data_IF_191637754935
#
_entry.id   IF_191637754935
#
_cell.length_a   1.000
_cell.length_b   1.000
_cell.length_c   1.000
_cell.angle_alpha   90.00
_cell.angle_beta   90.00
_cell.angle_gamma   90.00
#
_symmetry.space_group_name_H-M   'P 1'
#
loop_
_entity.id
_entity.type
_entity.pdbx_description
1 polymer ?
#
# COMPACT_ATOMS: atom_id res chain seq x y z
N UNK A 1 -5.18 -15.89 7.23
CA UNK A 1 -3.62 -16.17 7.07
C UNK A 1 -3.13 -14.51 6.68
N UNK A 2 -2.39 -13.69 7.61
CA UNK A 2 -2.03 -12.43 7.36
C UNK A 2 -0.94 -12.86 6.42
N UNK A 3 -1.06 -11.84 5.22
CA UNK A 3 0.27 -12.14 4.32
C UNK A 3 1.42 -11.44 4.85
N UNK A 4 2.68 -12.16 5.36
CA UNK A 4 4.30 -12.24 5.39
C UNK A 4 4.05 -11.90 4.19
N UNK A 5 4.80 -10.27 3.38
CA UNK A 5 4.92 -10.07 2.61
C UNK A 5 5.50 -10.85 1.31
N UNK A 6 5.31 -11.25 0.39
CA UNK A 6 5.98 -11.90 -0.83
C UNK A 6 7.50 -11.78 -1.66
N UNK A 7 7.77 -10.24 -0.43
CA UNK A 7 9.38 -10.10 -0.78
C UNK A 7 10.41 -11.29 -0.80
N UNK A 8 10.99 -11.30 -2.22
CA UNK A 8 12.63 -11.53 -2.12
C UNK A 8 13.41 -10.33 -2.03
N UNK A 9 14.17 -11.16 -0.56
CA UNK A 9 15.38 -10.19 -0.36
C UNK A 9 16.25 -10.24 -0.97
N UNK A 10 16.68 -8.41 -1.87
CA UNK A 10 17.48 -8.62 -2.85
C UNK A 10 18.59 -8.20 -2.48
N UNK A 11 18.94 -7.77 -1.34
CA UNK A 11 20.56 -7.53 -0.56
C UNK A 11 20.84 -8.28 0.18
N UNK A 12 22.10 -8.42 0.77
CA UNK A 12 22.57 -9.49 0.97
C UNK A 12 23.39 -8.85 2.44
N UNK A 13 23.57 -9.54 3.36
CA UNK A 13 24.26 -9.19 4.40
C UNK A 13 25.56 -10.16 4.93
N UNK A 14 27.07 -9.74 5.61
CA UNK A 14 27.51 -10.76 6.16
C UNK A 14 27.24 -10.94 7.15
N UNK A 15 27.93 -11.82 7.48
CA UNK A 15 27.80 -12.82 8.81
C UNK A 15 27.92 -11.77 10.07
N UNK A 16 28.00 -10.75 10.14
CA UNK A 16 28.07 -9.58 11.38
C UNK A 16 26.79 -8.82 11.12
N UNK A 17 26.10 -9.10 10.73
CA UNK A 17 25.27 -8.49 9.58
C UNK A 17 25.26 -7.00 8.81
N UNK A 18 26.44 -6.78 8.46
CA UNK A 18 26.70 -5.46 7.79
C UNK A 18 26.40 -5.99 6.71
N UNK A 19 25.89 -4.40 5.90
CA UNK A 19 24.91 -4.61 4.50
C UNK A 19 26.56 -4.86 3.89
N UNK A 20 26.31 -6.02 2.59
CA UNK A 20 27.10 -6.21 1.65
C UNK A 20 27.13 -5.11 0.66
N UNK A 21 27.93 -4.43 0.42
CA UNK A 21 28.24 -3.75 -0.53
C UNK A 21 29.29 -3.75 -1.50
N UNK A 22 29.08 -4.36 -3.02
CA UNK A 22 29.92 -4.47 -3.95
C UNK A 22 30.54 -3.09 -4.40
N UNK A 23 32.13 -3.52 -4.07
CA UNK A 23 33.05 -2.47 -5.11
C UNK A 23 33.39 -2.75 -5.93
N UNK A 24 32.30 -1.83 -6.97
CA UNK A 24 32.91 -1.98 -8.26
C UNK A 24 34.15 -1.14 -8.47
N UNK A 25 35.06 -1.43 -9.25
CA UNK A 25 36.18 -0.55 -9.69
C UNK A 25 35.44 0.72 -10.80
N UNK A 26 35.17 1.62 -10.24
CA UNK A 26 34.31 2.54 -11.49
C UNK A 26 36.04 3.66 -11.94
N UNK A 27 36.14 3.88 -13.16
CA UNK A 27 36.42 4.50 -13.84
C UNK A 27 36.12 6.00 -13.64
N UNK A 28 36.55 6.73 -12.55
CA UNK A 28 35.74 8.36 -12.39
C UNK A 28 35.62 8.88 -13.47
N UNK A 29 35.53 8.77 -14.33
CA UNK A 29 35.83 9.73 -15.82
C UNK A 29 34.15 9.49 -15.92
N UNK A 30 33.21 9.20 -15.48
CA UNK A 30 31.86 8.81 -15.85
C UNK A 30 31.00 9.12 -14.65
N UNK A 31 30.44 10.35 -14.56
CA UNK A 31 29.84 10.77 -13.42
C UNK A 31 28.73 9.85 -13.25
N UNK A 32 28.85 8.63 -12.42
CA UNK A 32 28.02 7.59 -12.22
C UNK A 32 26.84 8.19 -10.49
N UNK A 33 25.57 8.32 -10.51
CA UNK A 33 25.14 7.75 -9.30
C UNK A 33 25.81 6.93 -8.94
N UNK A 34 26.02 7.25 -7.04
CA UNK A 34 26.27 6.56 -6.15
C UNK A 34 25.59 5.34 -5.95
N UNK A 35 25.87 4.38 -6.52
CA UNK A 35 25.33 2.34 -6.87
C UNK A 35 25.31 1.72 -5.02
N UNK A 36 26.37 2.45 -4.19
CA UNK A 36 26.05 2.54 -2.33
C UNK A 36 24.56 3.01 -2.23
N UNK A 37 24.41 4.45 -2.51
CA UNK A 37 23.14 4.79 -1.38
C UNK A 37 22.10 4.41 -2.47
N UNK A 38 21.70 3.05 -3.78
CA UNK A 38 20.52 2.26 -4.04
C UNK A 38 20.88 1.38 -3.09
N UNK A 39 22.01 0.66 -2.96
CA UNK A 39 21.76 -0.96 -2.13
C UNK A 39 21.49 0.11 -0.87
N UNK A 40 21.77 0.93 -0.14
CA UNK A 40 22.06 1.22 1.13
C UNK A 40 20.40 1.46 1.35
N UNK A 41 19.86 2.22 0.54
CA UNK A 41 17.91 2.52 0.52
C UNK A 41 17.02 1.22 0.06
N UNK A 42 17.79 0.42 -0.47
CA UNK A 42 17.05 -1.24 -0.82
C UNK A 42 17.00 -1.92 0.38
N UNK A 43 18.11 -1.95 1.05
CA UNK A 43 18.22 -2.96 2.38
C UNK A 43 16.90 -1.72 3.48
N UNK A 44 17.17 -0.78 3.50
CA UNK A 44 16.39 -0.32 4.50
C UNK A 44 14.88 -0.24 4.27
N UNK A 45 14.57 -0.16 3.25
CA UNK A 45 13.07 -0.79 2.77
C UNK A 45 12.63 -1.82 3.01
N UNK A 46 13.68 -2.86 2.75
CA UNK A 46 13.91 -4.43 2.90
C UNK A 46 13.31 -4.82 4.02
N UNK A 47 14.43 -4.12 5.10
CA UNK A 47 14.11 -3.88 6.37
C UNK A 47 12.74 -3.40 6.97
N UNK A 48 12.08 -2.30 6.39
CA UNK A 48 11.27 -1.81 7.24
C UNK A 48 9.67 -2.38 6.59
N UNK A 49 9.70 -3.00 5.05
CA UNK A 49 8.86 -4.22 5.24
C UNK A 49 8.50 -5.37 5.73
N UNK A 50 9.82 -6.15 6.32
CA UNK A 50 9.84 -7.14 7.25
C UNK A 50 9.69 -7.19 9.24
N UNK A 51 9.88 -5.26 9.07
CA UNK A 51 9.49 -5.10 10.19
C UNK A 51 8.09 -4.78 9.99
N UNK A 52 7.55 -4.46 9.05
CA UNK A 52 5.88 -4.14 9.15
C UNK A 52 5.79 -2.94 9.24
N UNK A 53 6.91 -2.07 8.98
CA UNK A 53 6.69 -0.20 9.04
C UNK A 53 6.20 0.20 7.84
N UNK A 54 6.42 -0.46 6.32
CA UNK A 54 6.31 0.36 5.23
C UNK A 54 4.30 0.58 5.41
N UNK A 55 3.84 0.87 5.16
CA UNK A 55 2.57 1.54 5.05
C UNK A 55 2.08 0.16 3.40
N UNK A 56 1.15 -0.27 4.74
CA UNK A 56 0.24 -1.25 3.32
C UNK A 56 -0.62 -0.21 2.75
N UNK A 57 -0.93 -0.09 1.85
CA UNK A 57 -2.13 0.57 0.76
C UNK A 57 -3.51 -0.57 0.82
N UNK A 58 -4.63 0.03 0.77
CA UNK A 58 -5.90 -1.39 1.09
C UNK A 58 -6.20 -1.81 -0.01
N UNK A 59 -5.22 -1.69 -1.30
CA UNK A 59 -5.46 -2.20 -2.75
C UNK A 59 -4.77 -1.65 -3.40
N UNK A 60 -4.62 -2.19 -4.76
CA UNK A 60 -2.91 -1.73 -5.96
C UNK A 60 -4.26 -0.61 -6.33
N UNK A 61 -3.41 0.20 -7.16
CA UNK A 61 -3.88 1.26 -8.09
C UNK A 61 -3.98 0.44 -9.03
N UNK A 62 -5.22 0.94 -9.74
CA UNK A 62 -6.17 0.23 -11.21
C UNK A 62 -7.09 -0.73 -10.63
N UNK A 63 -7.31 -1.12 -8.90
CA UNK A 63 -7.62 -2.42 -8.74
C UNK A 63 -9.44 -1.67 -9.05
N UNK A 64 -10.44 -2.76 -9.04
CA UNK A 64 -11.61 -1.97 -9.15
C UNK A 64 -12.20 -2.20 -7.48
N UNK A 65 -12.77 -1.41 -7.06
CA UNK A 65 -13.60 -1.31 -5.99
C UNK A 65 -14.68 -0.59 -5.91
N UNK A 66 -15.28 -0.62 -4.59
CA UNK A 66 -17.25 -0.82 -4.69
C UNK A 66 -16.98 -0.01 -3.47
N UNK A 67 -17.69 0.96 -3.53
CA UNK A 67 -18.93 2.47 -2.44
C UNK A 67 -20.32 2.22 -2.55
N UNK A 68 -20.33 2.09 -1.12
CA UNK A 68 -22.09 2.43 -0.99
C UNK A 68 -22.13 4.02 -1.05
N UNK A 69 -22.65 4.55 -2.26
CA UNK A 69 -23.01 5.70 -2.13
C UNK A 69 -24.18 6.16 -2.69
N UNK A 70 -25.01 7.42 -2.32
CA UNK A 70 -26.25 7.93 -2.71
C UNK A 70 -27.08 6.28 -2.89
N UNK A 71 -27.39 6.31 -1.99
CA UNK A 71 -27.97 4.44 -1.88
C UNK A 71 -27.94 3.36 -3.26
N UNK A 72 -27.02 3.53 -3.75
CA UNK A 72 -26.48 2.70 -4.70
C UNK A 72 -24.68 2.03 -4.45
N UNK A 73 -24.64 1.10 -4.69
CA UNK A 73 -23.18 0.41 -5.04
C UNK A 73 -22.65 1.00 -6.54
N UNK A 74 -21.17 1.95 -6.40
CA UNK A 74 -20.91 2.70 -7.29
C UNK A 74 -20.02 1.23 -7.70
N UNK A 75 -19.43 1.10 -8.80
CA UNK A 75 -18.32 0.64 -9.26
C UNK A 75 -16.91 1.31 -9.88
N UNK A 76 -16.38 1.29 -8.80
CA UNK A 76 -14.74 2.25 -9.14
C UNK A 76 -13.41 1.92 -9.55
N UNK A 77 -12.89 2.37 -9.94
CA UNK A 77 -11.19 2.42 -10.13
C UNK A 77 -10.42 2.95 -9.60
N UNK A 78 -9.35 2.07 -8.96
CA UNK A 78 -8.57 3.50 -7.91
C UNK A 78 -7.61 4.06 -8.99
N UNK A 79 -7.45 5.51 -8.79
CA UNK A 79 -6.75 6.46 -9.99
C UNK A 79 -5.06 6.45 -9.11
N UNK A 80 -5.10 6.38 -7.62
CA UNK A 80 -4.19 7.14 -7.24
C UNK A 80 -4.50 7.00 -5.55
N UNK A 81 -3.34 7.18 -4.55
CA UNK A 81 -3.35 7.07 -3.00
C UNK A 81 -2.65 8.71 -2.62
N UNK A 82 -3.33 9.76 -1.93
CA UNK A 82 -2.18 10.63 -1.56
C UNK A 82 -2.56 10.30 0.12
N UNK A 83 -0.63 10.31 0.35
CA UNK A 83 -0.18 10.23 2.19
C UNK A 83 -0.11 11.55 2.18
N UNK A 84 -1.06 11.24 4.15
CA UNK A 84 -0.19 12.54 4.62
C UNK A 84 0.38 11.96 6.12
N UNK A 85 0.44 12.98 6.90
CA UNK A 85 1.13 12.41 8.29
C UNK A 85 0.00 11.57 9.21
N UNK A 86 -1.55 12.24 9.00
CA UNK A 86 -2.64 11.45 9.56
C UNK A 86 -3.78 11.08 8.44
N UNK A 87 -3.21 10.55 7.52
CA UNK A 87 -4.18 9.50 6.62
C UNK A 87 -4.31 9.71 4.78
N UNK A 88 -5.11 8.74 4.48
CA UNK A 88 -5.08 8.55 2.94
C UNK A 88 -5.88 9.12 2.26
N UNK A 89 -6.07 9.73 1.41
CA UNK A 89 -6.70 9.86 0.47
C UNK A 89 -6.96 8.64 -0.50
N UNK A 90 -7.81 8.24 -1.05
CA UNK A 90 -7.96 7.39 -2.27
C UNK A 90 -8.82 8.05 -3.17
N UNK A 91 -8.37 8.37 -4.02
CA UNK A 91 -8.50 8.88 -5.73
C UNK A 91 -9.24 8.21 -6.53
N UNK A 92 -10.23 8.07 -6.85
CA UNK A 92 -11.22 7.03 -7.78
C UNK A 92 -11.85 7.42 -8.81
N UNK A 93 -12.03 6.99 -9.68
CA UNK A 93 -13.04 7.19 -11.06
C UNK A 93 -13.98 6.35 -11.51
N UNK A 94 -14.84 6.92 -12.00
CA UNK A 94 -16.16 5.97 -12.40
C UNK A 94 -15.88 5.91 -14.07
N UNK A 95 -16.52 4.92 -14.58
CA UNK A 95 -16.44 4.57 -16.37
C UNK A 95 -17.94 5.30 -16.53
N UNK A 96 -18.85 5.41 -15.20
CA UNK A 96 -20.37 6.30 -15.56
C UNK A 96 -19.74 8.12 -15.37
N UNK A 97 -20.36 8.49 -16.37
CA UNK A 97 -20.41 10.29 -16.68
C UNK A 97 -20.52 10.92 -15.08
N UNK A 98 -21.73 10.35 -14.28
CA UNK A 98 -22.25 10.97 -13.43
C UNK A 98 -21.44 10.67 -12.32
N UNK A 99 -20.45 9.87 -12.18
CA UNK A 99 -19.20 9.44 -10.53
C UNK A 99 -17.95 9.99 -10.92
N UNK A 100 -17.76 11.01 -12.40
CA UNK A 100 -16.74 10.33 -12.68
C UNK A 100 -15.48 11.02 -11.73
N UNK A 101 -15.76 11.26 -10.36
CA UNK A 101 -14.51 11.08 -9.71
C UNK A 101 -15.13 11.07 -8.15
N UNK A 102 -14.35 10.28 -7.21
CA UNK A 102 -14.51 10.60 -5.95
C UNK A 102 -13.58 10.52 -5.26
N UNK A 103 -13.35 11.22 -3.98
CA UNK A 103 -12.46 11.05 -3.24
C UNK A 103 -12.81 10.33 -1.82
N UNK A 104 -12.22 9.36 -1.54
CA UNK A 104 -12.34 8.78 0.06
C UNK A 104 -10.89 8.82 1.33
N UNK A 105 -11.59 9.85 1.95
CA UNK A 105 -10.82 10.25 2.80
C UNK A 105 -10.47 9.54 4.10
N UNK A 106 -9.34 8.74 4.15
CA UNK A 106 -9.35 7.69 5.28
C UNK A 106 -8.28 7.70 6.32
N UNK A 107 -8.25 7.95 7.86
CA UNK A 107 -7.74 7.80 9.00
C UNK A 107 -6.83 6.57 8.42
N UNK A 108 -5.81 6.52 9.06
CA UNK A 108 -4.76 5.56 8.80
C UNK A 108 -5.21 4.64 9.44
N UNK A 109 -5.67 4.66 10.69
CA UNK A 109 -6.72 3.84 12.31
C UNK A 109 -7.63 3.14 11.44
N UNK A 110 -8.30 3.83 10.76
CA UNK A 110 -9.70 3.18 9.84
C UNK A 110 -9.79 2.17 8.78
N UNK A 111 -8.22 1.98 8.57
CA UNK A 111 -7.84 0.89 7.90
C UNK A 111 -8.25 -0.68 8.73
N UNK A 112 -9.42 -1.57 7.91
CA UNK A 112 -9.55 -2.98 8.31
C UNK A 112 -11.06 -2.64 8.84
N UNK A 113 -11.22 -1.45 9.31
CA UNK A 113 -12.63 -1.18 10.19
C UNK A 113 -13.76 -1.11 9.05
N UNK A 114 -13.28 0.40 8.44
CA UNK A 114 -14.12 0.66 7.10
C UNK A 114 -14.11 0.08 5.66
N UNK A 115 -12.99 0.07 5.42
CA UNK A 115 -12.32 -0.93 4.18
C UNK A 115 -11.88 -1.98 4.58
N UNK A 116 -12.66 -3.14 3.38
CA UNK A 116 -12.26 -4.54 3.23
C UNK A 116 -11.56 -4.76 2.30
N UNK A 117 -10.75 -5.50 2.25
CA UNK A 117 -9.95 -6.12 1.12
C UNK A 117 -10.76 -7.40 -0.02
N UNK A 118 -11.52 -7.99 0.55
CA UNK A 118 -12.46 -8.56 0.16
C UNK A 118 -14.27 -8.31 1.14
N UNK A 119 -15.14 -9.24 -0.19
CA UNK A 119 -15.83 -9.27 0.18
C UNK A 119 -16.61 -9.92 1.17
N UNK A 120 -15.72 -11.06 1.28
CA UNK A 120 -16.44 -11.81 2.66
C UNK A 120 -16.44 -10.80 4.03
N UNK A 121 -15.14 -9.78 3.94
CA UNK A 121 -14.97 -9.52 4.81
C UNK A 121 -16.00 -8.36 4.78
N UNK A 122 -16.37 -7.99 3.88
CA UNK A 122 -17.14 -6.41 4.19
C UNK A 122 -18.83 -7.48 4.60
N UNK A 123 -18.86 -8.10 3.96
CA UNK A 123 -20.10 -9.06 4.52
C UNK A 123 -20.34 -9.44 5.75
N UNK A 124 -18.93 -10.52 6.58
CA UNK A 124 -19.01 -9.87 7.69
C UNK A 124 -19.39 -9.21 8.70
N UNK A 125 -18.46 -8.14 8.14
CA UNK A 125 -18.59 -6.57 9.05
C UNK A 125 -20.42 -6.32 9.38
N UNK A 126 -21.07 -6.33 8.01
CA UNK A 126 -22.38 -5.41 7.78
C UNK A 126 -23.08 -6.44 8.56
N UNK A 127 -23.16 -8.17 8.82
CA UNK A 127 -23.81 -8.76 9.74
C UNK A 127 -23.80 -8.77 11.17
N UNK A 128 -22.37 -8.28 11.42
CA UNK A 128 -22.47 -7.70 13.04
C UNK A 128 -22.85 -6.72 13.51
N UNK A 129 -23.07 -5.44 12.51
CA UNK A 129 -23.81 -4.71 12.67
C UNK A 129 -24.53 -4.17 12.59
N UNK A 130 -25.72 -5.24 11.64
CA UNK A 130 -26.61 -5.72 11.82
C UNK A 130 -27.39 -6.56 13.29
N UNK A 131 -26.62 -7.13 13.76
CA UNK A 131 -27.11 -7.92 15.29
C UNK A 131 -26.61 -7.34 16.15
N UNK A 132 -25.74 -5.62 16.29
CA UNK A 132 -25.48 -5.02 17.66
C UNK A 132 -26.80 -4.02 17.13
N UNK A 133 -27.67 -3.93 16.57
CA UNK A 133 -28.88 -3.07 16.18
C UNK A 133 -30.13 -3.59 16.93
N UNK A 134 -30.22 -4.36 18.07
CA UNK A 134 -30.85 -4.99 18.93
C UNK A 134 -31.35 -4.52 20.08
#
# INVERSE_FOLDING_TARGET
MEGKGNMERLTRRHADGELFRPVYVIDRRKGYVNETDIIDKLAEYEDLEEQGKLLKLPCAVGDTVYSFSFEKILTLCVDSFVIYTDGIDARLSSKMKEYEFLKIDMDIADFGEKWFSTKEAAEAALKELERGNG
#
